data_IF_605055852913
#
_entry.id   IF_605055852913
#
_cell.length_a   1.000
_cell.length_b   1.000
_cell.length_c   1.000
_cell.angle_alpha   90.00
_cell.angle_beta   90.00
_cell.angle_gamma   90.00
#
_symmetry.space_group_name_H-M   'P 1'
#
loop_
_entity.id
_entity.type
_entity.pdbx_description
1 polymer ?
#
# COMPACT_ATOMS: atom_id res chain seq x y z
N UNK A 1 5.40 -8.14 -3.41
CA UNK A 1 5.78 -9.39 -2.27
C UNK A 1 6.63 -9.21 -1.33
N UNK A 2 7.05 -8.90 -0.12
CA UNK A 2 8.79 -9.03 0.25
C UNK A 2 9.21 -10.02 0.58
N UNK A 3 10.27 -10.47 0.35
CA UNK A 3 11.23 -11.17 0.46
C UNK A 3 11.20 -12.62 2.00
N UNK A 4 10.99 -12.28 2.34
CA UNK A 4 10.74 -12.76 3.77
C UNK A 4 9.63 -12.90 4.73
N UNK A 5 8.94 -13.66 5.30
CA UNK A 5 7.45 -13.62 6.77
C UNK A 5 8.49 -12.67 8.45
N UNK A 6 9.62 -13.01 8.33
CA UNK A 6 9.79 -12.62 9.89
C UNK A 6 11.42 -11.43 9.72
N UNK A 7 10.58 -10.03 9.69
CA UNK A 7 11.68 -9.01 9.92
C UNK A 7 12.48 -8.81 11.22
N UNK A 8 13.34 -9.24 11.22
CA UNK A 8 14.27 -8.86 12.76
C UNK A 8 14.84 -7.59 12.78
N UNK A 9 14.80 -7.11 14.13
CA UNK A 9 15.13 -5.82 14.43
C UNK A 9 15.98 -5.56 15.81
N UNK A 10 16.81 -5.00 15.32
CA UNK A 10 17.57 -4.96 17.00
C UNK A 10 16.62 -4.07 17.72
N UNK A 11 17.43 -3.43 19.25
CA UNK A 11 17.44 -3.00 20.14
C UNK A 11 16.76 -1.55 20.14
N UNK A 12 17.55 -0.69 19.23
CA UNK A 12 17.14 0.37 18.25
C UNK A 12 16.15 0.66 17.08
N UNK A 13 15.65 -0.63 16.96
CA UNK A 13 14.58 -0.95 15.99
C UNK A 13 15.36 -0.99 14.68
N UNK A 14 16.45 -1.11 14.41
CA UNK A 14 17.26 -0.96 13.01
C UNK A 14 16.79 -2.75 12.47
N UNK A 15 17.41 -2.30 10.83
CA UNK A 15 17.56 -3.87 10.67
C UNK A 15 18.53 -4.23 10.23
N UNK A 16 19.12 -4.94 10.64
CA UNK A 16 20.73 -5.88 10.00
C UNK A 16 20.17 -7.09 9.18
N UNK A 17 20.90 -6.86 7.97
CA UNK A 17 20.70 -8.12 7.12
C UNK A 17 20.88 -9.34 7.48
N UNK A 18 22.63 -9.64 8.10
CA UNK A 18 23.20 -10.57 8.59
C UNK A 18 22.65 -11.27 10.14
N UNK A 19 21.57 -10.31 10.83
CA UNK A 19 20.81 -11.10 11.66
C UNK A 19 19.32 -11.76 11.26
N UNK A 20 18.87 -11.26 9.99
CA UNK A 20 18.21 -12.45 9.19
C UNK A 20 17.94 -14.14 9.31
N UNK A 21 17.43 -14.34 9.19
CA UNK A 21 17.42 -16.03 9.47
C UNK A 21 16.67 -16.67 8.28
N UNK A 22 17.06 -17.56 7.84
CA UNK A 22 16.89 -18.55 6.53
C UNK A 22 15.47 -19.07 7.21
N UNK A 23 14.46 -18.80 6.06
CA UNK A 23 13.18 -19.29 6.38
C UNK A 23 13.00 -20.95 5.43
N UNK A 24 12.87 -21.40 6.35
CA UNK A 24 13.19 -23.01 5.00
C UNK A 24 11.96 -23.75 5.53
N UNK A 25 11.19 -23.37 4.06
CA UNK A 25 9.60 -23.93 4.07
C UNK A 25 8.93 -23.34 4.91
N UNK A 26 7.99 -23.86 5.84
CA UNK A 26 6.93 -23.25 7.18
C UNK A 26 7.93 -23.21 8.57
N UNK A 27 8.92 -23.87 8.70
CA UNK A 27 9.95 -23.68 9.91
C UNK A 27 10.51 -21.89 9.77
N UNK A 28 9.58 -21.38 11.30
CA UNK A 28 10.72 -20.23 11.59
C UNK A 28 11.09 -19.64 12.52
N UNK A 29 11.94 -19.42 12.76
CA UNK A 29 13.05 -19.77 14.01
C UNK A 29 12.70 -17.88 14.57
N UNK A 30 11.60 -18.04 15.89
CA UNK A 30 11.03 -16.25 16.21
C UNK A 30 12.08 -16.71 17.50
N UNK A 31 12.90 -16.94 18.16
CA UNK A 31 13.83 -16.67 19.04
C UNK A 31 14.13 -15.27 19.15
N UNK A 32 14.03 -14.60 20.30
CA UNK A 32 14.53 -13.05 20.02
C UNK A 32 15.38 -12.78 21.49
N UNK A 33 16.89 -11.82 21.76
CA UNK A 33 17.57 -11.23 22.78
C UNK A 33 16.49 -10.55 23.59
N UNK A 34 16.70 -9.74 24.69
CA UNK A 34 15.91 -8.91 24.99
C UNK A 34 15.98 -7.41 24.35
N UNK A 35 15.09 -6.79 24.25
CA UNK A 35 15.79 -5.59 23.18
C UNK A 35 15.00 -5.69 21.72
N UNK A 36 15.52 -7.14 21.80
CA UNK A 36 15.33 -7.13 19.73
C UNK A 36 13.45 -7.56 19.40
N UNK A 37 12.98 -7.05 18.73
CA UNK A 37 11.44 -6.87 18.39
C UNK A 37 11.59 -8.01 16.72
N UNK A 38 10.71 -8.66 16.37
CA UNK A 38 10.35 -9.25 15.43
C UNK A 38 9.20 -8.34 14.53
N UNK A 39 9.10 -7.97 13.41
CA UNK A 39 7.72 -7.72 12.71
C UNK A 39 7.38 -8.63 11.24
N UNK A 40 6.42 -9.33 11.43
CA UNK A 40 5.54 -10.70 10.78
C UNK A 40 4.81 -10.16 9.70
N UNK A 41 5.20 -10.84 9.03
CA UNK A 41 4.34 -10.72 7.46
C UNK A 41 3.49 -11.68 6.94
N UNK A 42 2.43 -12.24 7.65
CA UNK A 42 1.80 -13.51 7.33
C UNK A 42 1.20 -13.82 5.97
N UNK A 43 0.41 -12.90 5.45
CA UNK A 43 0.70 -12.53 3.97
C UNK A 43 1.07 -11.76 2.70
N UNK A 44 2.70 -12.05 3.10
CA UNK A 44 4.11 -11.28 2.31
C UNK A 44 3.98 -12.20 1.11
N UNK A 45 3.51 -13.62 0.36
CA UNK A 45 3.34 -14.37 -0.33
C UNK A 45 1.68 -14.10 -1.40
N UNK A 46 0.88 -13.35 -0.50
CA UNK A 46 -0.20 -12.82 -0.98
C UNK A 46 0.05 -11.65 -2.02
N UNK A 47 -0.80 -12.06 -3.48
CA UNK A 47 -0.94 -11.09 -4.73
C UNK A 47 -2.45 -10.24 -4.53
N UNK A 48 -2.21 -9.03 -4.42
CA UNK A 48 -3.75 -8.10 -4.86
C UNK A 48 -5.09 -9.18 -5.25
N UNK A 49 -4.67 -9.95 -6.39
CA UNK A 49 -5.89 -10.70 -6.33
C UNK A 49 -6.13 -11.43 -5.42
N UNK A 50 -5.32 -12.46 -4.26
CA UNK A 50 -5.17 -12.90 -4.04
C UNK A 50 -6.32 -12.18 -2.45
N UNK A 51 -5.60 -11.34 -2.43
CA UNK A 51 -6.15 -10.36 -1.11
C UNK A 51 -8.01 -9.93 -1.46
N UNK A 52 -8.04 -9.42 -2.65
CA UNK A 52 -9.62 -9.23 -2.78
C UNK A 52 -10.35 -10.63 -3.17
N UNK A 53 -9.85 -11.29 -3.66
CA UNK A 53 -10.44 -12.67 -3.92
C UNK A 53 -11.04 -13.18 -2.56
N UNK A 54 -10.43 -13.28 -1.30
CA UNK A 54 -10.32 -13.75 -0.05
C UNK A 54 -12.00 -12.59 0.96
N UNK A 55 -11.39 -11.18 0.60
CA UNK A 55 -12.39 -10.27 0.95
C UNK A 55 -13.46 -10.47 0.26
N UNK A 56 -13.67 -11.37 -0.93
CA UNK A 56 -15.26 -11.61 -1.99
C UNK A 56 -15.78 -12.95 -0.96
N UNK A 57 -14.64 -13.61 -1.07
CA UNK A 57 -15.62 -15.12 -0.49
C UNK A 57 -15.77 -15.75 0.84
N UNK A 58 -14.93 -14.88 1.79
CA UNK A 58 -15.40 -14.51 3.22
C UNK A 58 -16.11 -12.99 3.64
N UNK A 59 -16.43 -12.64 2.42
CA UNK A 59 -17.43 -11.55 2.74
C UNK A 59 -17.36 -10.60 4.06
N UNK A 60 -15.59 -10.14 3.64
CA UNK A 60 -15.26 -9.37 4.85
C UNK A 60 -15.57 -7.81 4.05
N UNK A 61 -16.38 -6.92 5.24
CA UNK A 61 -16.60 -5.68 5.29
C UNK A 61 -15.06 -4.75 5.14
N UNK A 62 -15.43 -4.00 3.93
CA UNK A 62 -14.90 -3.38 3.87
C UNK A 62 -14.99 -1.66 4.02
N UNK A 63 -13.72 -0.26 4.25
CA UNK A 63 -14.22 1.30 4.17
C UNK A 63 -14.99 1.01 2.11
N UNK A 64 -15.64 2.25 2.49
CA UNK A 64 -16.46 2.59 0.85
C UNK A 64 -15.13 3.29 -0.10
N UNK A 65 -14.11 3.60 0.98
CA UNK A 65 -13.15 4.04 -0.26
C UNK A 65 -12.62 3.68 -1.14
N UNK A 66 -12.62 2.22 -0.77
CA UNK A 66 -12.14 0.75 -1.71
C UNK A 66 -13.09 0.67 -3.25
N UNK A 67 -14.00 1.35 -3.24
CA UNK A 67 -15.42 1.23 -4.36
C UNK A 67 -14.82 2.75 -4.99
N UNK A 68 -15.71 2.80 -6.31
CA UNK A 68 -15.45 3.85 -7.06
C UNK A 68 -16.74 5.31 -6.24
N UNK A 69 -16.34 6.18 -6.59
CA UNK A 69 -16.93 7.27 -6.12
C UNK A 69 -16.59 8.77 -6.97
N UNK A 70 -17.63 9.05 -7.26
CA UNK A 70 -17.29 10.71 -7.77
C UNK A 70 -16.67 11.79 -6.44
N UNK A 71 -15.60 12.16 -6.95
CA UNK A 71 -14.50 12.98 -6.04
C UNK A 71 -14.06 14.07 -7.36
N UNK A 72 -13.91 15.27 -6.84
CA UNK A 72 -13.19 16.23 -7.20
C UNK A 72 -11.60 15.98 -6.98
N UNK A 73 -10.62 15.76 -7.97
CA UNK A 73 -9.79 15.46 -8.00
C UNK A 73 -8.69 16.99 -8.82
N UNK A 74 -7.29 17.26 -8.39
CA UNK A 74 -6.48 17.68 -9.44
C UNK A 74 -5.19 17.09 -9.71
N UNK A 75 -4.59 16.89 -10.96
CA UNK A 75 -3.77 16.45 -11.17
C UNK A 75 -2.41 17.14 -10.85
N UNK A 76 -1.62 16.30 -10.07
CA UNK A 76 -0.60 16.69 -9.29
C UNK A 76 0.86 15.51 -9.60
N UNK A 77 1.59 15.88 -10.39
CA UNK A 77 2.99 14.98 -10.67
C UNK A 77 2.67 13.80 -11.63
N UNK A 78 1.03 13.67 -12.59
CA UNK A 78 0.70 12.60 -13.26
C UNK A 78 -0.22 11.97 -12.21
N UNK A 79 -0.69 12.22 -10.81
CA UNK A 79 -1.39 11.64 -10.27
C UNK A 79 -2.81 11.97 -9.58
N UNK A 80 -3.61 11.45 -9.62
CA UNK A 80 -5.02 12.39 -9.09
C UNK A 80 -5.21 12.50 -7.51
N UNK A 81 -4.81 14.05 -7.50
CA UNK A 81 -4.94 13.94 -5.91
C UNK A 81 -6.53 14.42 -5.60
N UNK A 82 -7.08 13.88 -4.73
CA UNK A 82 -8.43 14.77 -4.04
C UNK A 82 -8.61 15.47 -3.45
N UNK A 83 -9.42 16.67 -3.97
CA UNK A 83 -9.49 18.10 -3.13
C UNK A 83 -10.71 18.09 -1.99
N UNK A 84 -10.56 18.82 -0.87
CA UNK A 84 -11.20 19.14 -0.09
C UNK A 84 -11.19 20.19 0.83
N UNK A 85 -11.47 20.48 2.27
CA UNK A 85 -11.39 22.04 2.70
C UNK A 85 -9.93 22.32 2.67
N UNK A 86 -9.57 23.75 3.20
CA UNK A 86 -8.38 23.96 3.34
C UNK A 86 -7.72 22.89 4.83
N UNK A 87 -6.28 22.46 4.19
CA UNK A 87 -5.11 22.78 3.51
C UNK A 87 -5.70 22.40 2.06
N UNK A 88 -6.34 21.56 2.29
CA UNK A 88 -6.12 20.36 1.22
C UNK A 88 -6.97 20.69 -0.46
N UNK A 89 -7.52 21.97 -0.56
CA UNK A 89 -7.97 22.62 -1.58
C UNK A 89 -6.79 22.57 -2.84
N UNK A 90 -7.59 22.91 -4.00
CA UNK A 90 -6.68 23.05 -5.14
C UNK A 90 -6.11 24.59 -5.06
N UNK A 91 -4.95 24.37 -5.71
CA UNK A 91 -4.03 25.77 -5.93
C UNK A 91 -4.11 26.28 -7.25
N UNK A 92 -3.62 27.61 -6.73
CA UNK A 92 -3.57 28.39 -7.92
C UNK A 92 -3.82 27.91 -9.12
N UNK A 93 -4.08 27.74 -10.51
CA UNK A 93 -3.91 27.42 -11.63
C UNK A 93 -4.14 25.95 -11.66
N UNK A 94 -4.30 24.93 -10.96
CA UNK A 94 -4.52 23.83 -10.94
C UNK A 94 -6.27 24.11 -11.17
N UNK A 95 -6.20 22.89 -12.21
CA UNK A 95 -7.79 22.79 -12.87
C UNK A 95 -8.26 21.60 -12.22
N UNK A 96 -9.76 22.01 -11.20
CA UNK A 96 -10.75 20.71 -10.48
C UNK A 96 -11.34 20.19 -11.88
N UNK A 97 -11.36 18.72 -11.35
CA UNK A 97 -11.88 17.63 -12.41
C UNK A 97 -12.69 16.79 -11.43
N UNK A 98 -14.19 16.61 -11.89
CA UNK A 98 -15.04 16.01 -11.23
C UNK A 98 -14.60 14.23 -12.08
N UNK A 99 -14.29 13.32 -10.77
CA UNK A 99 -13.55 12.20 -11.73
C UNK A 99 -14.71 11.05 -10.96
N UNK A 100 -14.44 9.92 -11.64
CA UNK A 100 -14.87 8.26 -10.61
C UNK A 100 -13.68 7.84 -10.05
N UNK A 101 -13.46 7.59 -9.16
CA UNK A 101 -12.13 7.26 -8.65
C UNK A 101 -12.87 6.29 -7.44
N UNK A 102 -11.88 5.09 -6.92
CA UNK A 102 -11.19 4.48 -6.26
C UNK A 102 -9.77 4.41 -5.30
N UNK A 103 -9.37 4.39 -4.23
CA UNK A 103 -8.30 4.28 -3.93
C UNK A 103 -7.78 3.09 -2.99
N UNK A 104 -6.36 2.40 -4.40
CA UNK A 104 -5.85 1.18 -3.71
C UNK A 104 -5.37 1.07 -2.34
N UNK A 105 -4.95 2.20 -1.93
CA UNK A 105 -4.29 2.07 -0.72
C UNK A 105 -4.70 3.70 -0.43
N UNK A 106 -4.72 3.58 0.81
CA UNK A 106 -5.14 4.77 2.04
C UNK A 106 -4.30 4.81 2.61
N UNK A 107 -3.95 6.56 3.38
CA UNK A 107 -3.45 6.76 4.07
C UNK A 107 -3.89 8.38 4.65
N UNK A 108 -2.99 9.24 4.70
CA UNK A 108 -3.66 10.19 4.88
C UNK A 108 -4.08 11.25 3.33
N UNK A 109 -4.49 12.18 3.82
CA UNK A 109 -5.21 12.92 2.59
C UNK A 109 -4.35 13.55 2.15
N UNK A 110 -3.25 14.00 2.62
CA UNK A 110 -2.02 14.36 2.28
C UNK A 110 -1.09 13.76 1.34
N UNK A 111 -0.91 12.62 1.13
CA UNK A 111 -0.19 11.38 0.65
C UNK A 111 -0.82 10.35 -0.02
N UNK A 112 -2.34 10.62 -0.30
CA UNK A 112 -3.32 9.40 -0.92
C UNK A 112 -3.33 9.91 -2.19
N UNK A 113 -3.38 9.88 -2.85
CA UNK A 113 -3.84 9.44 -4.13
C UNK A 113 -5.09 8.53 -5.02
N UNK A 114 -5.66 9.07 -5.60
CA UNK A 114 -6.92 8.47 -6.67
C UNK A 114 -6.62 7.51 -7.48
N UNK A 115 -6.88 6.60 -7.85
CA UNK A 115 -7.31 5.74 -9.31
C UNK A 115 -8.58 5.98 -9.93
N UNK A 116 -8.40 6.62 -11.24
CA UNK A 116 -9.06 6.40 -12.33
C UNK A 116 -10.03 4.96 -11.60
N UNK A 117 -11.38 4.53 -11.98
CA UNK A 117 -12.25 3.37 -11.56
C UNK A 117 -13.22 3.36 -11.56
N UNK A 118 -14.28 2.74 -12.30
CA UNK A 118 -15.68 2.27 -12.31
C UNK A 118 -15.91 1.67 -11.29
N UNK A 119 -14.67 0.59 -10.83
CA UNK A 119 -15.44 -0.68 -9.88
C UNK A 119 -16.35 -0.07 -8.19
N UNK A 120 -17.32 -0.03 -8.81
CA UNK A 120 -18.19 0.00 -7.65
C UNK A 120 -18.93 -1.01 -6.33
N UNK A 121 -18.33 -2.39 -6.86
CA UNK A 121 -18.52 -3.68 -6.38
C UNK A 121 -17.20 -4.32 -6.20
N UNK A 122 -16.98 -5.44 -5.29
CA UNK A 122 -15.77 -6.18 -5.06
C UNK A 122 -15.76 -7.30 -6.58
N UNK A 123 -17.01 -7.25 -6.98
CA UNK A 123 -16.82 -8.14 -8.32
C UNK A 123 -16.27 -7.68 -9.70
N UNK A 124 -16.50 -6.33 -9.19
CA UNK A 124 -15.51 -5.01 -10.35
C UNK A 124 -14.35 -4.89 -10.40
N UNK A 125 -14.37 -5.05 -8.88
CA UNK A 125 -12.67 -4.79 -8.50
C UNK A 125 -11.75 -5.72 -8.80
N UNK A 126 -12.57 -7.18 -8.54
CA UNK A 126 -11.50 -8.43 -9.03
C UNK A 126 -11.42 -8.46 -10.40
N UNK A 127 -12.42 -8.50 -11.04
CA UNK A 127 -12.21 -7.81 -12.62
C UNK A 127 -11.36 -6.80 -13.05
N UNK A 128 -11.55 -5.84 -12.28
CA UNK A 128 -10.43 -4.62 -12.53
C UNK A 128 -8.97 -5.16 -12.40
N UNK A 129 -9.00 -5.84 -11.46
CA UNK A 129 -7.51 -5.90 -11.11
C UNK A 129 -6.99 -7.89 -11.99
N UNK A 130 -7.53 -7.98 -12.20
CA UNK A 130 -7.44 -9.20 -13.22
C UNK A 130 -6.89 -8.98 -14.30
N UNK A 131 -7.74 -7.85 -15.20
CA UNK A 131 -7.74 -6.79 -16.30
C UNK A 131 -6.02 -6.13 -15.96
N UNK A 132 -5.80 -5.37 -14.83
CA UNK A 132 -4.55 -4.83 -14.40
C UNK A 132 -3.13 -5.15 -14.75
N UNK A 133 -2.23 -4.80 -15.77
CA UNK A 133 -0.80 -5.00 -15.70
C UNK A 133 -0.01 -4.19 -14.84
N UNK A 134 -0.81 -3.77 -13.57
CA UNK A 134 0.06 -2.82 -12.72
C UNK A 134 -0.65 -3.22 -11.39
N UNK A 135 0.71 -3.51 -10.44
CA UNK A 135 0.51 -3.57 -8.51
C UNK A 135 -0.19 -2.54 -8.12
N UNK A 136 -1.09 -2.68 -6.94
CA UNK A 136 -1.68 -1.98 -6.09
C UNK A 136 -0.67 -0.68 -5.65
N UNK A 137 0.53 -0.17 -5.08
CA UNK A 137 1.65 0.49 -4.79
C UNK A 137 1.79 0.88 -5.57
N UNK A 138 1.29 1.75 -7.32
CA UNK A 138 2.24 2.30 -7.61
C UNK A 138 1.40 3.94 -7.71
N UNK A 139 0.58 3.80 -6.81
CA UNK A 139 -0.38 5.06 -6.77
C UNK A 139 0.12 5.77 -5.44
N UNK A 140 0.72 5.36 -4.88
CA UNK A 140 1.52 6.26 -3.69
C UNK A 140 2.50 7.19 -4.16
N UNK A 141 2.30 8.87 -3.59
CA UNK A 141 3.21 9.53 -3.93
C UNK A 141 4.70 9.26 -3.77
N UNK A 142 5.12 8.84 -2.33
CA UNK A 142 6.07 8.92 -1.68
C UNK A 142 6.61 7.38 -2.27
N UNK A 143 6.41 6.75 -2.84
CA UNK A 143 6.82 5.64 -3.34
C UNK A 143 7.54 5.72 -4.68
N UNK A 144 7.83 6.95 -4.92
CA UNK A 144 8.58 7.03 -6.15
C UNK A 144 10.14 7.50 -6.16
N UNK A 145 10.69 7.51 -4.78
CA UNK A 145 11.74 7.81 -4.53
C UNK A 145 12.50 6.35 -5.10
N UNK A 146 13.23 6.41 -5.84
CA UNK A 146 14.75 5.49 -5.99
C UNK A 146 14.84 4.22 -5.16
N UNK A 147 14.80 3.35 -6.04
CA UNK A 147 15.24 1.80 -5.65
C UNK A 147 16.52 1.60 -3.88
N UNK A 148 16.86 3.02 -4.46
CA UNK A 148 18.40 2.44 -3.30
C UNK A 148 17.83 3.18 -2.16
N UNK A 149 16.56 3.84 -2.19
CA UNK A 149 16.09 4.38 -1.31
C UNK A 149 15.15 3.45 -0.25
N UNK A 150 14.63 2.21 -0.82
CA UNK A 150 14.28 1.51 -0.17
C UNK A 150 14.85 0.48 1.15
N UNK A 151 16.31 0.15 0.38
CA UNK A 151 17.65 -0.47 1.51
C UNK A 151 17.50 0.53 2.70
N UNK A 152 17.95 1.86 2.30
CA UNK A 152 17.95 2.91 3.33
C UNK A 152 16.68 3.03 3.93
N UNK A 153 15.55 3.26 3.50
CA UNK A 153 14.23 2.86 4.43
C UNK A 153 14.26 1.77 5.41
N UNK A 154 15.09 0.49 5.18
CA UNK A 154 14.67 -0.63 5.39
C UNK A 154 15.55 -0.04 6.70
N UNK A 155 17.01 0.55 6.97
CA UNK A 155 17.68 0.79 7.75
C UNK A 155 17.07 1.65 8.97
N UNK A 156 16.46 2.27 8.37
CA UNK A 156 15.80 3.80 8.74
C UNK A 156 14.34 2.96 9.87
N UNK A 157 14.17 1.94 9.69
CA UNK A 157 13.23 1.36 10.10
C UNK A 157 11.95 1.57 9.50
N UNK A 158 11.60 1.69 8.54
CA UNK A 158 10.11 2.05 7.89
C UNK A 158 9.60 1.03 7.47
N UNK A 159 10.46 -0.17 7.17
CA UNK A 159 9.49 -1.56 7.35
C UNK A 159 9.66 -2.97 8.24
#
# INVERSE_FOLDING_TARGET
AKERIFSFRDDFGQWDPKNQRPELWNLYNGRTRMGENIRVFPISNWTEMDVWQYIMLEQIEIPDLYFSHKRDVVERRGQLVPIGDAPFGARDGETVMNRTVRFRTVGDMSCTAATDSPAATLEEIVGEVAAARASERGARIDDKTNEAAMEDRKKEGYF
#
